data_IF_328185018295
#
_entry.id   IF_328185018295
#
_cell.length_a   1.000
_cell.length_b   1.000
_cell.length_c   1.000
_cell.angle_alpha   90.00
_cell.angle_beta   90.00
_cell.angle_gamma   90.00
#
_symmetry.space_group_name_H-M   'P 1'
#
loop_
_entity.id
_entity.type
_entity.pdbx_description
1 polymer ?
#
# COMPACT_ATOMS: atom_id res chain seq x y z
N UNK A 1 26.95 -9.91 -36.45
CA UNK A 1 27.09 -10.24 -34.93
C UNK A 1 25.54 -10.38 -34.49
N UNK A 2 25.50 -11.97 -34.26
CA UNK A 2 23.76 -12.09 -34.51
C UNK A 2 23.42 -11.00 -32.90
N UNK A 3 22.26 -10.07 -33.52
CA UNK A 3 21.59 -9.72 -32.43
C UNK A 3 20.96 -10.66 -31.62
N UNK A 4 21.30 -10.97 -30.30
CA UNK A 4 20.66 -11.75 -29.35
C UNK A 4 19.30 -10.70 -28.98
N UNK A 5 18.11 -11.61 -29.29
CA UNK A 5 16.86 -10.87 -29.04
C UNK A 5 16.97 -10.45 -27.42
N UNK A 6 16.84 -9.33 -27.21
CA UNK A 6 16.88 -9.02 -25.86
C UNK A 6 15.37 -9.22 -25.14
N UNK A 7 15.52 -10.70 -24.47
CA UNK A 7 14.21 -10.93 -23.75
C UNK A 7 14.15 -10.29 -22.79
N UNK A 8 12.94 -9.40 -23.15
CA UNK A 8 12.83 -8.89 -22.13
C UNK A 8 11.99 -9.20 -20.61
N UNK A 9 13.02 -9.31 -19.72
CA UNK A 9 12.45 -10.32 -18.44
C UNK A 9 10.98 -10.12 -17.83
N UNK A 10 10.49 -11.39 -17.80
CA UNK A 10 8.76 -10.88 -17.22
C UNK A 10 9.12 -10.59 -16.17
N UNK A 11 7.99 -9.64 -15.51
CA UNK A 11 7.51 -9.57 -14.27
C UNK A 11 7.23 -10.73 -13.17
N UNK A 12 7.75 -11.09 -12.29
CA UNK A 12 7.80 -12.51 -11.32
C UNK A 12 6.60 -12.52 -11.18
N UNK A 13 6.04 -13.49 -11.78
CA UNK A 13 4.54 -14.18 -11.32
C UNK A 13 3.80 -14.41 -9.96
N UNK A 14 3.77 -13.06 -9.37
CA UNK A 14 3.67 -13.30 -7.85
C UNK A 14 1.94 -13.00 -7.76
N UNK A 15 1.20 -14.53 -7.69
CA UNK A 15 0.10 -14.30 -7.77
C UNK A 15 -0.82 -13.12 -6.53
N UNK A 16 -0.20 -13.67 -5.29
CA UNK A 16 -0.40 -12.72 -4.23
C UNK A 16 -0.37 -10.64 -4.60
N UNK A 17 0.70 -10.78 -5.41
CA UNK A 17 0.95 -9.19 -5.45
C UNK A 17 -0.21 -8.36 -6.66
N UNK A 18 -0.79 -9.56 -7.60
CA UNK A 18 -1.30 -9.54 -8.74
C UNK A 18 -2.62 -9.33 -8.15
N UNK A 19 -3.23 -10.24 -7.25
CA UNK A 19 -4.61 -10.54 -6.60
C UNK A 19 -4.61 -9.09 -5.77
N UNK A 20 -3.77 -9.00 -5.12
CA UNK A 20 -3.70 -7.18 -4.56
C UNK A 20 -3.72 -6.15 -5.42
N UNK A 21 -3.41 -6.32 -6.56
CA UNK A 21 -3.16 -5.34 -7.97
C UNK A 21 -4.84 -5.15 -8.14
N UNK A 22 -5.26 -6.39 -8.54
CA UNK A 22 -7.29 -6.40 -9.15
C UNK A 22 -7.84 -6.05 -7.98
N UNK A 23 -7.87 -6.21 -6.86
CA UNK A 23 -8.68 -5.84 -5.52
C UNK A 23 -8.21 -4.06 -5.29
N UNK A 24 -7.77 -3.63 -5.91
CA UNK A 24 -7.06 -2.11 -6.05
C UNK A 24 -6.45 -1.84 -4.08
N UNK A 25 -6.51 -3.10 -4.06
CA UNK A 25 -5.30 -2.85 -2.27
C UNK A 25 -3.71 -2.18 -2.54
N UNK A 26 -3.73 -1.26 -3.12
CA UNK A 26 -2.56 -0.86 -3.71
C UNK A 26 -1.27 -0.78 -2.45
N UNK A 27 -1.82 -0.15 -1.28
CA UNK A 27 -0.82 -0.20 -0.06
C UNK A 27 0.09 -1.69 0.17
N UNK A 28 -0.84 -2.52 -0.18
CA UNK A 28 -0.59 -3.88 0.33
C UNK A 28 0.34 -4.76 -0.73
N UNK A 29 -0.43 -4.32 -2.05
CA UNK A 29 0.77 -4.26 -3.39
C UNK A 29 1.86 -4.04 -3.13
N UNK A 30 2.02 -2.41 -2.77
CA UNK A 30 3.38 -2.63 -2.57
C UNK A 30 4.44 -2.90 -1.56
N UNK A 31 3.56 -3.59 -0.52
CA UNK A 31 3.88 -4.02 0.48
C UNK A 31 4.59 -5.60 -0.17
N UNK A 32 3.80 -6.67 -0.81
CA UNK A 32 3.88 -7.19 -1.19
C UNK A 32 5.12 -7.70 -2.61
N UNK A 33 5.28 -6.35 -3.72
CA UNK A 33 6.20 -6.04 -4.33
C UNK A 33 7.68 -6.24 -3.86
N UNK A 34 7.39 -5.07 -2.81
CA UNK A 34 9.01 -4.76 -1.75
C UNK A 34 9.51 -5.89 -1.13
N UNK A 35 8.39 -7.26 -0.32
CA UNK A 35 9.14 -8.57 -0.14
C UNK A 35 9.47 -9.37 -1.39
N UNK A 36 9.29 -9.50 -2.67
CA UNK A 36 9.39 -9.87 -3.67
C UNK A 36 10.83 -9.17 -4.37
N UNK A 37 10.93 -8.17 -4.31
CA UNK A 37 12.16 -7.32 -4.83
C UNK A 37 12.97 -7.92 -3.73
N UNK A 38 12.94 -7.97 -2.37
CA UNK A 38 14.26 -8.43 -1.14
C UNK A 38 14.74 -9.89 -1.62
N UNK A 39 13.85 -11.18 -2.54
CA UNK A 39 13.94 -11.86 -2.92
C UNK A 39 14.58 -11.84 -4.04
N UNK A 40 14.20 -10.99 -4.91
CA UNK A 40 15.18 -10.81 -6.32
C UNK A 40 16.29 -10.67 -6.66
N UNK A 41 17.47 -11.75 -7.35
CA UNK A 41 18.55 -11.49 -7.10
C UNK A 41 19.06 -11.02 -8.69
N UNK A 42 17.86 -11.07 -9.83
CA UNK A 42 18.11 -9.82 -10.95
C UNK A 42 17.57 -9.14 -11.15
N UNK A 43 18.56 -7.99 -11.54
CA UNK A 43 18.83 -6.45 -11.36
C UNK A 43 17.48 -6.01 -12.41
N UNK A 44 17.61 -6.53 -13.35
CA UNK A 44 16.70 -6.50 -14.65
C UNK A 44 15.12 -6.47 -14.12
N UNK A 45 14.90 -7.76 -13.52
CA UNK A 45 13.93 -7.67 -12.73
C UNK A 45 13.26 -6.97 -11.64
N UNK A 46 14.17 -6.52 -10.74
CA UNK A 46 14.09 -6.05 -9.53
C UNK A 46 13.50 -4.14 -10.19
N UNK A 47 14.33 -3.96 -10.89
CA UNK A 47 14.35 -2.61 -12.11
C UNK A 47 12.56 -2.67 -12.43
N UNK A 48 12.17 -3.89 -12.75
CA UNK A 48 10.90 -3.59 -13.29
C UNK A 48 9.77 -3.72 -11.71
N UNK A 49 9.85 -4.55 -10.85
CA UNK A 49 9.49 -5.06 -9.74
C UNK A 49 9.38 -3.27 -9.09
N UNK A 50 10.37 -2.09 -9.16
CA UNK A 50 11.27 -0.63 -8.86
C UNK A 50 9.59 -0.18 -9.43
N UNK A 51 9.51 0.16 -10.98
CA UNK A 51 8.25 0.63 -11.57
C UNK A 51 7.21 0.39 -11.61
N UNK A 52 7.28 -0.73 -11.20
CA UNK A 52 5.31 -1.21 -10.10
C UNK A 52 5.27 -1.02 -8.89
N UNK A 53 5.92 -1.18 -8.16
CA UNK A 53 5.98 -0.16 -7.12
C UNK A 53 5.74 1.25 -6.85
N UNK A 54 6.47 1.93 -7.89
CA UNK A 54 6.07 3.60 -8.04
C UNK A 54 4.71 3.50 -8.76
N UNK A 55 4.31 2.69 -9.47
CA UNK A 55 3.03 2.57 -10.10
C UNK A 55 2.01 2.55 -9.62
N UNK A 56 2.11 1.16 -8.27
CA UNK A 56 1.30 1.16 -7.95
C UNK A 56 0.79 2.31 -6.28
N UNK A 57 1.79 2.98 -6.00
CA UNK A 57 1.93 4.20 -5.16
C UNK A 57 1.21 5.62 -5.73
N UNK A 58 1.38 5.45 -7.05
CA UNK A 58 0.26 6.42 -8.00
C UNK A 58 -1.01 6.39 -8.11
N UNK A 59 -1.27 5.31 -7.75
CA UNK A 59 -2.56 4.73 -7.59
C UNK A 59 -2.76 4.81 -5.73
N UNK A 60 -2.71 4.98 -5.12
CA UNK A 60 -3.10 5.44 -3.53
C UNK A 60 -3.47 7.01 -3.81
N UNK A 61 -4.60 6.98 -3.18
CA UNK A 61 -4.89 8.44 -2.80
C UNK A 61 -4.52 9.03 -2.20
N UNK A 62 -3.69 10.26 -2.75
CA UNK A 62 -3.33 11.17 -1.70
C UNK A 62 -4.19 11.81 -0.93
N UNK A 63 -3.39 11.42 0.13
CA UNK A 63 -4.13 12.28 1.79
C UNK A 63 -3.94 13.66 1.39
N UNK A 64 -5.27 14.12 1.53
CA UNK A 64 -5.35 15.79 1.92
C UNK A 64 -4.12 16.05 3.27
N UNK A 65 -3.53 16.98 3.08
CA UNK A 65 -2.34 17.19 4.40
C UNK A 65 -3.53 17.90 5.23
N UNK A 66 -3.60 17.58 5.83
CA UNK A 66 -4.18 17.77 7.62
C UNK A 66 -5.57 16.98 7.69
N UNK A 67 -6.11 15.64 6.82
CA UNK A 67 -7.08 14.98 6.54
C UNK A 67 -6.67 13.55 8.05
N UNK A 68 -7.01 13.97 9.02
CA UNK A 68 -7.04 12.64 10.12
C UNK A 68 -7.98 11.34 9.69
N UNK A 69 -7.59 10.25 9.14
CA UNK A 69 -8.33 9.53 9.22
C UNK A 69 -8.17 8.58 10.56
N UNK A 70 -8.93 8.96 11.12
CA UNK A 70 -9.46 7.80 12.36
C UNK A 70 -10.00 6.56 11.74
N UNK A 71 -9.66 5.08 11.80
CA UNK A 71 -10.37 3.76 11.88
C UNK A 71 -11.48 4.01 12.78
N UNK A 72 -12.40 2.85 13.12
CA UNK A 72 -12.93 2.40 14.04
C UNK A 72 -13.04 2.17 15.61
N UNK A 73 -11.74 1.15 15.30
CA UNK A 73 -10.96 1.34 16.23
C UNK A 73 -10.34 2.70 17.19
N UNK A 74 -9.77 3.72 16.31
CA UNK A 74 -9.50 5.01 16.57
C UNK A 74 -10.74 5.80 17.43
N UNK A 75 -11.66 5.89 16.57
CA UNK A 75 -12.90 6.58 17.71
C UNK A 75 -13.21 5.53 19.13
N UNK A 76 -13.52 4.52 18.61
CA UNK A 76 -13.58 3.86 19.81
C UNK A 76 -13.03 4.05 21.47
N UNK A 77 -11.63 4.21 20.44
CA UNK A 77 -10.34 4.67 21.74
C UNK A 77 -10.51 5.96 22.42
N UNK A 78 -10.96 7.09 21.03
CA UNK A 78 -11.60 8.05 21.57
C UNK A 78 -12.45 8.33 22.53
N UNK A 79 -13.45 7.57 22.13
CA UNK A 79 -14.83 7.64 23.56
C UNK A 79 -14.82 6.67 24.60
N UNK A 80 -13.64 6.12 24.36
CA UNK A 80 -13.17 5.25 26.09
C UNK A 80 -12.62 6.23 27.08
N UNK A 81 -11.52 7.05 26.41
CA UNK A 81 -10.88 7.95 26.99
C UNK A 81 -11.64 9.01 27.36
N UNK A 82 -12.39 9.66 26.93
CA UNK A 82 -13.40 10.67 26.91
C UNK A 82 -14.00 10.32 27.90
N UNK A 83 -14.83 8.91 28.51
CA UNK A 83 -15.59 8.47 29.24
C UNK A 83 -15.10 8.99 30.66
N UNK A 84 -13.43 8.58 30.68
CA UNK A 84 -12.34 7.83 32.00
C UNK A 84 -12.32 9.72 32.30
N UNK A 85 -12.37 10.21 31.35
CA UNK A 85 -12.40 12.08 31.64
C UNK A 85 -13.58 13.00 31.90
N UNK A 86 -15.02 12.24 32.42
CA UNK A 86 -16.06 12.58 32.47
C UNK A 86 -16.30 13.04 31.25
N UNK A 87 -15.97 13.06 30.19
CA UNK A 87 -16.37 13.49 29.28
C UNK A 87 -17.67 12.87 28.75
N UNK A 88 -19.12 12.72 28.09
CA UNK A 88 -19.45 12.22 26.80
C UNK A 88 -18.70 11.36 25.95
N UNK A 89 -19.13 10.59 25.35
CA UNK A 89 -18.88 10.04 23.21
C UNK A 89 -18.89 11.72 22.70
N UNK A 90 -17.24 11.56 22.69
CA UNK A 90 -17.29 12.86 21.52
C UNK A 90 -16.49 12.49 20.31
N UNK A 91 -16.33 11.14 19.63
CA UNK A 91 -15.47 11.08 18.52
C UNK A 91 -16.42 11.06 17.19
N UNK A 92 -17.85 11.35 17.31
CA UNK A 92 -18.81 11.50 16.82
C UNK A 92 -18.85 13.62 16.04
N UNK A 93 -17.80 13.80 16.74
CA UNK A 93 -17.88 15.40 16.30
C UNK A 93 -15.94 15.38 15.28
N UNK A 94 -15.57 14.48 15.17
CA UNK A 94 -14.15 13.81 14.86
C UNK A 94 -14.12 13.25 13.18
N UNK A 95 -15.22 12.93 13.13
CA UNK A 95 -15.59 12.69 11.72
C UNK A 95 -16.11 13.41 10.85
N UNK A 96 -15.41 14.48 9.66
CA UNK A 96 -15.52 15.21 8.57
C UNK A 96 -17.11 14.17 7.88
#
# INVERSE_FOLDING_TARGET
MPEEKRKTPKLPDDKMARELESRKLWRRAVGRWRHVLIETEDALVAERIIWRMAWCQQQIPQKRPGSLILTANDLRHIDRVARKLGCGPIARHWIE
#
